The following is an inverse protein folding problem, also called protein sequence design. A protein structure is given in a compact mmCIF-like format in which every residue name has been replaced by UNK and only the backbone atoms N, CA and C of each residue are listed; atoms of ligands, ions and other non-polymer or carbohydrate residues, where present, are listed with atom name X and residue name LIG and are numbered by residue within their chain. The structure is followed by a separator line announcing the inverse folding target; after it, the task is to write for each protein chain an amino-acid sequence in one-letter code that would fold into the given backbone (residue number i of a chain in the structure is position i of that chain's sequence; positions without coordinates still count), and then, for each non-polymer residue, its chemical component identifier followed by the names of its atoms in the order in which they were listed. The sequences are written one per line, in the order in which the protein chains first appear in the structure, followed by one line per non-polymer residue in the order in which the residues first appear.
data_IF_698796388239
#
_entry.id   IF_698796388239
#
_cell.length_a   1.000
_cell.length_b   1.000
_cell.length_c   1.000
_cell.angle_alpha   90.00
_cell.angle_beta   90.00
_cell.angle_gamma   90.00
#
_symmetry.space_group_name_H-M   'P 1'
#
loop_
_entity.id
_entity.type
_entity.pdbx_description
1 polymer ?
#
# COMPACT_ATOMS: atom_id res chain seq x y z
N UNK A 1 -16.55 5.91 -6.99
CA UNK A 1 -15.19 6.15 -6.81
C UNK A 1 -14.22 5.65 -5.98
N UNK A 2 -14.90 5.39 -4.74
CA UNK A 2 -13.64 5.65 -3.77
C UNK A 2 -13.41 4.22 -3.27
N UNK A 3 -13.63 2.84 -3.84
CA UNK A 3 -13.33 2.26 -4.52
C UNK A 3 -11.97 1.86 -5.23
N UNK A 4 -12.03 2.79 -6.24
CA UNK A 4 -10.87 3.04 -7.26
C UNK A 4 -9.89 3.71 -7.12
N UNK A 5 -9.86 4.77 -6.13
CA UNK A 5 -8.65 5.50 -5.10
C UNK A 5 -8.22 4.66 -4.11
N UNK A 6 -8.88 3.89 -3.38
CA UNK A 6 -8.55 2.46 -2.14
C UNK A 6 -7.61 1.60 -3.00
N UNK A 7 -7.54 1.31 -4.34
CA UNK A 7 -7.16 0.44 -5.36
C UNK A 7 -6.08 0.83 -6.11
N UNK A 8 -5.48 2.28 -6.23
CA UNK A 8 -4.58 3.21 -6.71
C UNK A 8 -3.76 3.36 -5.61
N UNK A 9 -4.37 4.00 -4.31
CA UNK A 9 -3.55 3.81 -2.86
C UNK A 9 -2.89 2.39 -2.80
N UNK A 10 -3.31 1.05 -2.99
CA UNK A 10 -2.73 -0.21 -2.83
C UNK A 10 -2.00 -0.64 -3.60
N UNK A 11 -2.26 -0.19 -4.77
CA UNK A 11 -1.36 -0.29 -6.16
C UNK A 11 0.12 0.85 -5.70
N UNK A 12 0.08 2.05 -5.73
CA UNK A 12 1.06 2.67 -5.23
C UNK A 12 1.93 2.14 -4.43
N UNK A 13 0.93 1.72 -2.92
CA UNK A 13 1.90 1.16 -1.90
C UNK A 13 2.86 -0.07 -2.10
N UNK A 14 2.04 -0.85 -3.35
CA UNK A 14 2.52 -1.89 -3.53
C UNK A 14 3.88 -1.63 -4.52
N UNK A 15 4.02 -0.93 -5.66
CA UNK A 15 5.38 -0.13 -6.29
C UNK A 15 5.91 0.44 -5.44
N UNK A 16 5.56 1.27 -4.24
CA UNK A 16 6.57 2.02 -3.49
C UNK A 16 7.63 0.77 -2.19
N UNK A 17 7.04 -0.31 -2.13
CA UNK A 17 7.35 -1.75 -1.70
C UNK A 17 8.03 -2.90 -2.87
N UNK A 18 7.62 -2.80 -3.74
CA UNK A 18 8.93 -3.51 -4.66
C UNK A 18 10.28 -2.25 -4.70
N UNK A 19 9.90 -0.88 -4.86
CA UNK A 19 11.05 -0.14 -5.38
C UNK A 19 12.28 -0.22 -3.70
N UNK A 20 11.63 -0.26 -2.50
CA UNK A 20 12.03 0.03 -1.47
C UNK A 20 12.89 -2.10 -1.35
N UNK A 21 12.01 -2.74 -1.82
CA UNK A 21 12.72 -3.87 -1.53
C UNK A 21 13.71 -4.08 -2.33
N UNK A 22 13.95 -3.67 -3.79
CA UNK A 22 14.73 -3.85 -4.67
C UNK A 22 15.83 -2.84 -3.99
N UNK A 23 16.14 -1.65 -3.33
CA UNK A 23 16.95 -0.98 -2.98
C UNK A 23 17.48 -1.20 -1.62
N UNK A 24 16.90 -2.26 -0.64
CA UNK A 24 17.41 -2.79 0.76
C UNK A 24 18.04 -4.01 0.29
N UNK A 25 17.63 -4.88 -1.12
CA UNK A 25 18.33 -6.35 -0.30
C UNK A 25 19.71 -6.23 -1.16
N UNK A 26 20.09 -5.33 -2.50
CA UNK A 26 21.28 -5.44 -2.69
C UNK A 26 21.64 -6.18 -3.58
N UNK A 27 22.78 -7.19 -3.83
CA UNK A 27 22.78 -8.13 -4.76
C UNK A 27 22.50 -9.38 -4.49
N UNK A 28 21.55 -9.72 -3.41
CA UNK A 28 21.25 -10.89 -3.02
C UNK A 28 19.02 -11.10 -2.99
N UNK A 29 18.84 -9.61 -4.02
CA UNK A 29 17.30 -9.51 -3.81
C UNK A 29 16.96 -10.12 -4.89
N UNK A 30 16.09 -11.28 -4.47
CA UNK A 30 15.69 -11.89 -5.21
C UNK A 30 14.43 -11.35 -5.92
N UNK A 31 14.23 -10.32 -6.78
CA UNK A 31 13.40 -9.51 -6.99
C UNK A 31 12.02 -10.12 -7.88
N UNK A 32 12.02 -11.39 -9.04
CA UNK A 32 11.32 -12.31 -8.89
C UNK A 32 10.21 -13.10 -8.13
N UNK A 33 11.35 -13.21 -6.82
CA UNK A 33 10.33 -13.97 -6.06
C UNK A 33 9.02 -12.91 -4.84
N UNK A 34 9.70 -11.63 -4.95
CA UNK A 34 9.29 -10.73 -4.45
C UNK A 34 8.11 -9.93 -5.45
N UNK A 35 8.26 -9.82 -6.37
CA UNK A 35 7.35 -9.79 -7.49
C UNK A 35 5.96 -10.44 -7.47
N UNK A 36 6.25 -11.62 -6.97
CA UNK A 36 5.43 -12.94 -7.36
C UNK A 36 4.60 -12.55 -5.71
N UNK A 37 4.78 -12.03 -4.76
CA UNK A 37 4.07 -11.60 -3.32
C UNK A 37 3.01 -11.56 -4.32
N UNK A 38 1.32 -12.34 -3.94
CA UNK A 38 0.24 -11.62 -4.71
C UNK A 38 -0.53 -10.69 -3.61
N UNK A 39 0.13 -10.26 -2.46
CA UNK A 39 -0.75 -9.18 -1.24
C UNK A 39 0.33 -8.21 -0.88
N UNK A 40 -0.14 -7.16 -0.90
CA UNK A 40 0.69 -5.99 -0.72
C UNK A 40 0.96 -5.94 0.80
N UNK A 41 0.26 -6.54 1.66
CA UNK A 41 0.17 -7.15 3.04
C UNK A 41 1.51 -7.74 3.10
N UNK A 42 1.83 -8.84 2.31
CA UNK A 42 3.14 -9.70 2.29
C UNK A 42 4.40 -8.81 2.02
N UNK A 43 4.20 -7.86 1.47
CA UNK A 43 5.23 -7.15 0.84
C UNK A 43 5.40 -6.30 1.52
N UNK A 44 4.78 -6.00 2.46
CA UNK A 44 4.71 -4.67 3.63
C UNK A 44 5.38 -5.56 5.00
N UNK A 45 5.06 -6.91 5.01
CA UNK A 45 5.97 -7.16 6.35
C UNK A 45 7.15 -7.52 5.61
N UNK A 46 7.71 -7.92 4.97
CA UNK A 46 9.19 -8.41 4.14
C UNK A 46 9.26 -7.08 4.51
N UNK A 47 9.47 -5.75 3.78
CA UNK A 47 10.06 -4.44 4.24
C UNK A 47 9.78 -3.82 5.65
N UNK A 48 9.15 -4.36 5.92
CA UNK A 48 9.07 -3.53 7.90
C UNK A 48 10.12 -4.56 8.46
N UNK A 49 10.43 -5.72 8.01
CA UNK A 49 11.54 -6.59 8.58
C UNK A 49 12.96 -6.21 8.05
N UNK A 50 12.92 -6.12 6.78
CA UNK A 50 14.35 -5.70 6.58
C UNK A 50 14.31 -3.68 6.89
N UNK A 51 13.87 -2.71 7.74
CA UNK A 51 14.11 -1.81 7.53
C UNK A 51 14.36 -1.06 9.04
N UNK A 52 13.37 -2.35 9.91
CA UNK A 52 13.17 -2.49 11.51
C UNK A 52 11.84 -1.27 11.52
N UNK A 53 11.40 -1.59 10.55
CA UNK A 53 9.93 -0.55 10.99
C UNK A 53 8.55 -1.99 12.38
N UNK A 54 8.15 -1.12 13.34
CA UNK A 54 7.05 -1.95 14.28
C UNK A 54 6.51 -2.34 13.02
N UNK A 55 5.89 -3.42 13.44
CA UNK A 55 4.84 -4.28 12.21
C UNK A 55 3.64 -4.17 12.73
N UNK A 56 2.58 -4.53 12.17
CA UNK A 56 0.99 -4.70 12.55
C UNK A 56 0.44 -4.23 11.22
N UNK A 57 0.89 -3.57 10.27
CA UNK A 57 0.40 -2.42 9.15
C UNK A 57 -0.88 -3.81 8.59
N UNK A 58 -0.17 -4.90 8.78
CA UNK A 58 -0.90 -5.71 7.71
C UNK A 58 -1.96 -6.37 7.93
N UNK A 59 -2.36 -6.47 9.23
CA UNK A 59 -4.18 -6.49 9.36
C UNK A 59 -5.05 -5.35 9.23
N UNK A 60 -4.42 -4.08 9.09
CA UNK A 60 -5.05 -3.11 8.34
C UNK A 60 -5.46 -2.76 6.97
N UNK A 61 -4.27 -3.38 6.62
CA UNK A 61 -4.39 -3.19 4.99
C UNK A 61 -5.22 -4.20 4.45
N UNK A 62 -5.60 -5.73 5.36
CA UNK A 62 -6.03 -6.50 4.86
C UNK A 62 -7.79 -6.30 5.24
N UNK A 63 -8.05 -5.29 6.28
CA UNK A 63 -9.33 -4.75 6.50
C UNK A 63 -9.86 -4.13 5.58
N UNK A 64 -8.79 -2.43 4.82
CA UNK A 64 -8.97 -1.79 4.05
C UNK A 64 -9.59 -2.54 2.56
N UNK A 65 -8.74 -3.72 2.49
CA UNK A 65 -9.01 -4.59 0.85
C UNK A 65 -10.26 -5.09 1.09
N UNK A 66 -10.77 -5.51 2.18
CA UNK A 66 -12.39 -5.83 2.59
C UNK A 66 -13.13 -5.38 2.75
N UNK A 67 -13.55 -3.41 2.69
CA UNK A 67 -13.44 -2.74 2.26
C UNK A 67 -13.62 -2.13 1.27
N UNK A 68 -13.12 -2.12 0.37
CA UNK A 68 -12.67 -1.67 -0.74
C UNK A 68 -13.91 -3.09 -1.60
N UNK A 69 -13.33 -4.21 -1.95
CA UNK A 69 -14.17 -4.83 -2.15
C UNK A 69 -15.56 -5.07 -2.00
N UNK A 70 -16.02 -4.92 -0.95
CA UNK A 70 -17.18 -4.30 -0.24
C UNK A 70 -18.45 -3.07 -1.15
N UNK A 71 -17.28 -1.96 -1.14
CA UNK A 71 -17.60 -0.85 -2.13
C UNK A 71 -18.07 -0.94 -3.09
N UNK A 72 -17.21 -1.96 -3.82
CA UNK A 72 -17.23 -2.66 -5.28
C UNK A 72 -18.60 -3.33 -5.62
N UNK A 73 -19.15 -3.71 -4.24
CA UNK A 73 -20.33 -5.01 -4.69
C UNK A 73 -21.90 -4.05 -3.93
N UNK A 74 -21.47 -2.99 -3.84
CA UNK A 74 -22.55 -2.15 -3.37
C UNK A 74 -23.31 -3.10 -2.32
N UNK A 75 -22.96 -3.64 -1.56
CA UNK A 75 -22.94 -4.49 -0.30
C UNK A 75 -23.50 -3.93 0.67
N UNK A 76 -24.80 -3.66 1.43
CA UNK A 76 -25.37 -2.58 2.46
C UNK A 76 -24.74 -3.66 3.42
N UNK A 77 -24.38 -4.54 3.76
CA UNK A 77 -23.22 -5.46 4.79
C UNK A 77 -22.60 -4.23 5.50
N UNK A 78 -22.86 -4.41 7.05
CA UNK A 78 -22.07 -3.61 7.94
C UNK A 78 -20.85 -3.89 7.97
N UNK A 79 -19.57 -2.94 7.32
CA UNK A 79 -18.57 -2.61 7.36
C UNK A 79 -17.82 -2.58 8.83
N UNK A 80 -18.57 -2.21 9.50
CA UNK A 80 -18.24 -1.46 11.47
C UNK A 80 -16.82 -2.33 11.59
N UNK A 81 -16.64 -3.76 11.39
CA UNK A 81 -15.66 -4.18 11.85
C UNK A 81 -14.57 -3.64 10.69
N UNK A 82 -14.73 -3.90 9.94
CA UNK A 82 -13.57 -3.59 9.04
C UNK A 82 -13.02 -2.05 9.06
N UNK A 83 -14.10 -1.27 9.66
CA UNK A 83 -13.50 -0.08 9.50
C UNK A 83 -13.09 0.12 10.86
N UNK A 84 -13.78 -0.69 11.72
CA UNK A 84 -12.41 -0.64 13.09
C UNK A 84 -11.61 -1.17 13.10
N UNK A 85 -11.29 -2.50 12.25
CA UNK A 85 -9.61 -2.50 12.07
C UNK A 85 -8.99 -1.97 11.41
N UNK A 86 -9.88 -0.84 10.28
CA UNK A 86 -9.10 -0.41 9.49
C UNK A 86 -8.66 0.90 9.96
N UNK A 87 -9.16 1.88 11.17
CA UNK A 87 -9.21 2.93 11.10
C UNK A 87 -8.34 3.16 12.63
N UNK A 88 -8.68 2.06 13.72
CA UNK A 88 -8.49 2.03 15.00
C UNK A 88 -9.61 2.67 15.72
N UNK A 89 -10.99 2.58 15.00
CA UNK A 89 -11.63 3.44 15.03
C UNK A 89 -13.08 2.90 14.68
N UNK A 90 -14.20 2.92 15.60
CA UNK A 90 -15.97 3.57 14.67
C UNK A 90 -16.01 4.52 14.21
N UNK A 91 -15.47 4.60 12.76
CA UNK A 91 -15.64 5.92 11.81
C UNK A 91 -16.99 5.87 10.80
N UNK A 92 -17.61 6.46 10.62
CA UNK A 92 -18.81 7.16 9.65
C UNK A 92 -17.45 6.52 8.47
N UNK A 93 -18.45 6.23 6.98
CA UNK A 93 -17.77 6.02 6.10
C UNK A 93 -16.93 6.90 5.21
N UNK A 94 -17.30 8.22 5.20
CA UNK A 94 -16.34 9.55 4.63
C UNK A 94 -15.39 9.46 5.60
N UNK A 95 -15.86 9.46 6.93
CA UNK A 95 -14.48 9.81 7.82
C UNK A 95 -13.49 8.64 7.66
N UNK A 96 -13.46 7.57 7.49
CA UNK A 96 -12.94 6.12 7.46
C UNK A 96 -12.33 6.41 6.19
N UNK A 97 -12.61 6.73 4.77
CA UNK A 97 -11.64 7.05 3.81
C UNK A 97 -10.61 8.17 4.05
N UNK A 98 -11.08 8.92 4.69
CA UNK A 98 -9.97 10.31 5.44
C UNK A 98 -8.87 9.79 5.89
N UNK A 99 -9.62 8.54 7.34
CA UNK A 99 -8.21 7.97 8.04
C UNK A 99 -7.73 7.05 7.10
N UNK A 100 -8.22 6.37 5.88
CA UNK A 100 -7.50 5.48 5.39
C UNK A 100 -6.24 6.03 4.62
N UNK A 101 -7.01 7.25 3.67
CA UNK A 101 -5.77 7.77 3.07
C UNK A 101 -4.88 8.36 3.66
N UNK A 102 -5.16 8.62 5.09
CA UNK A 102 -3.95 9.72 5.81
C UNK A 102 -2.97 8.24 6.40
N UNK A 103 -4.11 7.34 6.17
CA UNK A 103 -3.10 5.47 6.88
C UNK A 103 -1.75 5.97 5.58
N UNK A 104 -2.35 5.81 4.62
CA UNK A 104 -1.38 5.12 3.43
C UNK A 104 -0.09 6.49 2.87
N UNK A 105 -0.74 7.64 3.33
CA UNK A 105 0.06 8.88 3.21
C UNK A 105 1.39 8.76 4.35
N UNK A 106 0.90 8.22 5.69
CA UNK A 106 2.04 8.44 6.54
C UNK A 106 3.18 6.76 6.28
N UNK A 107 2.72 5.54 5.96
CA UNK A 107 3.27 5.41 5.85
C UNK A 107 4.47 4.97 4.90
N UNK A 108 3.73 5.61 3.35
CA UNK A 108 4.59 5.81 2.23
C UNK A 108 5.32 6.57 2.83
N UNK A 109 5.00 7.84 3.63
CA UNK A 109 6.17 9.27 3.91
C UNK A 109 7.85 8.13 5.27
N UNK A 110 6.78 7.00 5.78
CA UNK A 110 7.82 6.76 6.81
C UNK A 110 8.85 5.67 5.82
N UNK A 111 7.96 4.95 4.42
CA UNK A 111 9.45 3.86 4.01
C UNK A 111 10.11 5.14 2.86
N UNK A 112 9.32 6.22 2.95
CA UNK A 112 10.45 7.43 2.31
C UNK A 112 11.67 7.84 2.63
N UNK A 113 11.28 8.00 4.03
CA UNK A 113 12.39 8.62 5.04
C UNK A 113 13.11 7.43 5.23
N UNK A 114 13.05 6.20 5.22
CA UNK A 114 13.40 5.23 6.02
C UNK A 114 14.43 4.61 4.83
N UNK A 115 13.84 4.71 3.59
CA UNK A 115 14.41 4.75 1.87
C UNK A 115 15.53 5.41 1.90
N UNK A 116 15.24 6.90 2.26
CA UNK A 116 16.08 7.85 1.65
C UNK A 116 17.96 7.90 2.92
N UNK A 117 16.76 7.92 4.06
CA UNK A 117 18.50 8.05 4.73
C UNK A 117 19.00 6.86 4.11
N UNK A 118 19.18 5.83 3.60
CA UNK A 118 20.14 4.76 3.25
C UNK A 118 20.86 5.33 1.62
N UNK A 119 20.26 6.93 1.49
CA UNK A 119 21.53 7.54 0.30
C UNK A 119 21.43 6.65 -1.04
N UNK A 120 20.01 5.94 -1.13
CA UNK A 120 19.50 5.46 -2.84
C UNK A 120 18.58 6.51 -3.31
N UNK A 121 18.91 7.50 -4.35
CA UNK A 121 17.70 7.88 -4.88
C UNK A 121 16.72 6.58 -5.80
N UNK A 122 15.12 6.82 -5.47
CA UNK A 122 14.70 5.90 -6.13
C UNK A 122 14.75 6.24 -7.26
N UNK A 123 15.29 5.28 -8.18
CA UNK A 123 14.69 5.44 -9.81
C UNK A 123 13.25 4.27 -10.26
N UNK A 124 12.37 5.67 -10.28
CA UNK A 124 11.00 5.39 -10.71
C UNK A 124 11.09 5.58 -12.14
N UNK A 125 11.88 5.15 -12.98
CA UNK A 125 11.96 5.26 -14.54
C UNK A 125 13.16 3.37 -15.22
N UNK A 126 12.82 2.72 -13.88
CA UNK A 126 13.07 1.33 -14.72
C UNK A 126 11.59 0.77 -14.44
N UNK A 127 11.50 0.07 -15.70
CA UNK A 127 9.96 0.00 -16.27
C UNK A 127 9.73 -1.24 -15.12
N UNK A 128 8.88 -1.11 -14.06
CA UNK A 128 8.25 -1.67 -13.25
C UNK A 128 6.91 -2.30 -13.98
N UNK A 129 6.87 -4.02 -14.22
CA UNK A 129 5.28 -3.63 -14.71
C UNK A 129 3.68 -3.25 -14.33
N UNK A 130 4.01 -2.43 -13.37
CA UNK A 130 2.74 -1.91 -12.78
C UNK A 130 3.26 -0.39 -12.97
N UNK A 131 3.68 0.37 -13.01
CA UNK A 131 4.18 1.88 -14.22
C UNK A 131 3.38 1.58 -15.16
N UNK A 132 3.76 1.13 -16.50
CA UNK A 132 2.59 1.08 -17.42
C UNK A 132 1.08 1.48 -17.64
N UNK A 133 0.85 0.12 -16.47
CA UNK A 133 -1.08 0.52 -15.89
C UNK A 133 -1.14 1.67 -15.01
N UNK A 134 -0.35 2.17 -14.57
CA UNK A 134 -0.57 3.56 -13.30
C UNK A 134 -0.67 5.25 -14.65
N UNK A 135 0.35 5.30 -15.31
CA UNK A 135 0.61 6.47 -16.27
C UNK A 135 -0.79 6.91 -16.85
N UNK A 136 -2.15 5.83 -16.98
CA UNK A 136 -3.17 5.35 -17.53
C UNK A 136 -3.86 6.80 -16.66
N UNK A 137 -4.03 7.20 -15.25
CA UNK A 137 -4.89 7.36 -14.27
C UNK A 137 -4.40 8.82 -14.34
N UNK A 138 -3.36 9.46 -15.00
CA UNK A 138 -2.57 11.31 -14.52
C UNK A 138 -2.91 12.14 -15.87
N UNK A 139 -3.34 11.43 -17.03
CA UNK A 139 -3.98 12.28 -17.99
C UNK A 139 -5.38 13.15 -18.39
N UNK A 140 -5.81 13.46 -17.15
CA UNK A 140 -6.89 13.61 -16.93
C UNK A 140 -7.73 14.64 -15.31
N UNK A 141 -7.35 15.05 -15.37
CA UNK A 141 -8.09 16.43 -14.63
C UNK A 141 -8.17 17.45 -15.13
#
# INVERSE_FOLDING_TARGET
MAANHLRELDRFLCVLLEEAASLLGGADHDAPCFARLRRTSEKLRTVERAIGLPGGHGSRLAAIRRIAARLRRSSPDSQAKDILLACDAPLDLPSALQSIARFYRNLGDHLMKKILVKKQIIDFSRSCIHIEKANVACDGI
#
